data_IF_689555384941
#
_entry.id   IF_689555384941
#
_cell.length_a   1.000
_cell.length_b   1.000
_cell.length_c   1.000
_cell.angle_alpha   90.00
_cell.angle_beta   90.00
_cell.angle_gamma   90.00
#
_symmetry.space_group_name_H-M   'P 1'
#
loop_
_entity.id
_entity.type
_entity.pdbx_description
1 polymer ?
#
# COMPACT_ATOMS: atom_id res chain seq x y z
N UNK A 1 4.79 5.22 -6.80
CA UNK A 1 3.00 4.82 -6.50
C UNK A 1 3.60 3.58 -4.85
N UNK A 2 1.94 4.05 -4.09
CA UNK A 2 2.36 2.84 -3.13
C UNK A 2 1.02 2.18 -2.76
N UNK A 3 0.72 0.88 -2.87
CA UNK A 3 -0.53 0.25 -2.63
C UNK A 3 -1.01 0.02 -1.44
N UNK A 4 -1.96 0.72 -0.89
CA UNK A 4 -2.73 -0.33 0.31
C UNK A 4 -3.62 -1.49 -0.16
N UNK A 5 -3.35 -2.59 0.32
CA UNK A 5 -4.55 -3.64 0.12
C UNK A 5 -5.57 -3.96 1.03
N UNK A 6 -6.70 -3.91 0.69
CA UNK A 6 -7.65 -4.82 1.85
C UNK A 6 -7.12 -6.45 2.16
N UNK A 7 -6.42 -6.83 2.75
CA UNK A 7 -6.00 -8.46 2.49
C UNK A 7 -6.88 -9.32 2.66
N UNK A 8 -8.00 -9.33 3.66
CA UNK A 8 -9.41 -10.05 4.09
C UNK A 8 -10.16 -9.76 2.57
N UNK A 9 -10.21 -8.82 1.70
CA UNK A 9 -11.21 -8.71 0.93
C UNK A 9 -10.62 -9.44 -0.70
N UNK A 10 -9.13 -8.53 -0.79
CA UNK A 10 -8.57 -9.55 -1.72
C UNK A 10 -8.71 -10.93 -1.29
N UNK A 11 -8.02 -11.69 -0.55
CA UNK A 11 -8.10 -13.12 0.16
C UNK A 11 -10.23 -13.38 -0.33
N UNK A 12 -11.05 -12.97 0.02
CA UNK A 12 -12.09 -13.10 -0.44
C UNK A 12 -12.32 -13.27 -1.83
N UNK A 13 -11.69 -12.57 -2.23
CA UNK A 13 -11.99 -12.70 -4.33
C UNK A 13 -11.37 -14.01 -4.36
N UNK A 14 -10.17 -14.35 -3.83
CA UNK A 14 -9.00 -15.31 -3.94
C UNK A 14 -7.83 -15.31 -4.23
N UNK A 15 -7.84 -13.90 -4.07
CA UNK A 15 -6.50 -13.30 -4.55
C UNK A 15 -5.48 -13.40 -3.26
N UNK A 16 -4.64 -13.50 -3.80
CA UNK A 16 -2.85 -13.65 -2.69
C UNK A 16 -2.24 -12.00 -2.76
N UNK A 17 -1.95 -11.13 -1.96
CA UNK A 17 -0.88 -9.99 -1.95
C UNK A 17 -0.08 -10.08 -2.92
N UNK A 18 0.90 -11.28 -3.61
CA UNK A 18 1.84 -11.43 -3.92
C UNK A 18 0.95 -11.39 -5.55
N UNK A 19 0.22 -12.15 -5.37
CA UNK A 19 -0.39 -12.08 -7.41
C UNK A 19 -0.95 -10.69 -7.34
N UNK A 20 -2.08 -10.22 -5.97
CA UNK A 20 -1.92 -8.58 -6.63
C UNK A 20 -0.44 -7.42 -6.68
N UNK A 21 0.14 -8.03 -6.22
CA UNK A 21 1.60 -7.29 -6.67
C UNK A 21 1.87 -7.31 -7.98
N UNK A 22 2.16 -8.60 -8.57
CA UNK A 22 2.29 -9.01 -9.66
C UNK A 22 1.63 -8.86 -10.77
N UNK A 23 0.01 -8.50 -10.83
CA UNK A 23 -0.84 -7.89 -11.80
C UNK A 23 -0.36 -6.28 -11.58
N UNK A 24 -0.49 -5.49 -10.40
CA UNK A 24 0.03 -3.98 -10.02
C UNK A 24 1.15 -4.03 -10.89
N UNK A 25 2.69 -4.56 -10.59
CA UNK A 25 3.65 -4.69 -11.72
C UNK A 25 3.65 -4.28 -13.15
N UNK A 26 2.79 -5.10 -13.58
CA UNK A 26 2.28 -5.67 -14.88
C UNK A 26 1.91 -4.19 -15.69
N UNK A 27 0.27 -4.01 -14.94
CA UNK A 27 -0.19 -2.89 -15.15
C UNK A 27 0.55 -1.97 -15.28
N UNK A 28 1.46 -1.14 -14.27
CA UNK A 28 2.38 -0.08 -14.19
C UNK A 28 2.99 -0.08 -15.29
N UNK A 29 3.91 -1.35 -15.91
CA UNK A 29 4.51 -1.79 -17.20
C UNK A 29 3.60 -1.20 -18.34
N UNK A 30 2.60 -1.37 -18.56
CA UNK A 30 2.04 -1.38 -19.38
C UNK A 30 1.23 0.40 -19.48
N UNK A 31 1.43 0.51 -18.74
CA UNK A 31 0.40 2.29 -18.33
C UNK A 31 1.86 2.96 -18.60
N UNK A 32 2.87 2.73 -18.64
CA UNK A 32 4.10 3.94 -18.72
C UNK A 32 4.85 3.39 -20.38
N UNK A 33 4.00 2.24 -21.11
CA UNK A 33 4.73 1.64 -22.49
C UNK A 33 5.94 0.87 -22.35
N UNK A 34 6.30 0.49 -21.15
CA UNK A 34 7.20 -0.71 -21.56
C UNK A 34 6.57 -2.38 -22.04
N UNK A 35 5.69 -2.63 -21.72
CA UNK A 35 4.93 -3.73 -22.11
C UNK A 35 3.69 -3.66 -22.80
N UNK A 36 3.22 -4.55 -23.52
CA UNK A 36 2.48 -3.81 -25.44
C UNK A 36 0.99 -4.84 -24.33
N UNK A 37 0.64 -5.79 -23.15
CA UNK A 37 0.21 -6.42 -23.30
C UNK A 37 -0.46 -6.46 -21.08
N UNK A 38 -1.27 -6.20 -20.57
CA UNK A 38 -2.04 -6.49 -19.69
C UNK A 38 -2.85 -7.93 -19.60
N UNK A 39 -3.38 -7.93 -20.88
CA UNK A 39 -4.20 -9.08 -21.38
C UNK A 39 -3.99 -10.57 -20.46
N UNK A 40 -3.81 -10.33 -18.90
CA UNK A 40 -3.71 -12.04 -18.80
C UNK A 40 -5.10 -11.59 -17.56
N UNK A 41 -6.02 -12.35 -18.40
CA UNK A 41 -7.28 -12.32 -17.60
C UNK A 41 -7.54 -12.94 -16.35
N UNK A 42 -6.53 -13.39 -15.79
CA UNK A 42 -5.90 -13.36 -14.34
C UNK A 42 -5.93 -11.94 -13.47
N UNK A 43 -5.83 -10.57 -14.66
CA UNK A 43 -4.91 -9.50 -13.26
C UNK A 43 -5.81 -8.70 -14.29
N UNK A 44 -6.94 -8.90 -14.67
CA UNK A 44 -7.90 -7.85 -15.20
C UNK A 44 -9.03 -7.67 -13.71
N UNK A 45 -9.17 -8.96 -13.38
CA UNK A 45 -9.51 -8.14 -11.62
C UNK A 45 -8.76 -7.55 -10.88
N UNK A 46 -7.76 -7.50 -10.78
CA UNK A 46 -6.72 -6.78 -10.25
C UNK A 46 -6.67 -5.03 -10.61
N UNK A 47 -6.47 -5.23 -11.52
CA UNK A 47 -6.30 -4.02 -12.78
C UNK A 47 -7.56 -2.97 -12.18
N UNK A 48 -8.70 -3.70 -12.85
CA UNK A 48 -10.23 -3.19 -12.94
C UNK A 48 -10.40 -2.67 -11.01
N UNK A 49 -9.93 -3.19 -10.64
CA UNK A 49 -10.27 -2.92 -8.47
C UNK A 49 -11.53 -3.27 -8.17
N UNK A 50 -11.77 -4.39 -8.80
CA UNK A 50 -13.34 -4.76 -8.81
C UNK A 50 -13.32 -6.13 -8.06
N UNK A 51 -14.29 -5.74 -6.71
CA UNK A 51 -14.57 -7.00 -5.95
C UNK A 51 -15.62 -8.09 -6.93
N UNK A 52 -15.08 -8.89 -6.99
CA UNK A 52 -16.28 -9.83 -7.88
C UNK A 52 -17.36 -10.43 -6.94
N UNK A 53 -17.40 -10.91 -5.87
CA UNK A 53 -18.00 -11.85 -4.73
C UNK A 53 -18.74 -11.13 -3.42
N UNK A 54 -18.42 -9.65 -2.88
CA UNK A 54 -19.01 -9.05 -2.30
C UNK A 54 -19.93 -8.21 -2.72
N UNK A 55 -21.15 -8.04 -2.88
CA UNK A 55 -22.20 -7.19 -3.30
C UNK A 55 -21.89 -5.58 -3.19
N UNK A 56 -20.89 -5.51 -2.80
CA UNK A 56 -20.32 -4.05 -2.19
C UNK A 56 -19.59 -3.60 -3.46
N UNK A 57 -19.98 -2.54 -4.20
CA UNK A 57 -18.67 -2.03 -5.11
C UNK A 57 -17.61 -1.01 -4.75
N UNK A 58 -17.18 -1.99 -3.35
CA UNK A 58 -16.39 -1.54 -2.78
C UNK A 58 -14.75 -1.79 -3.24
N UNK A 59 -14.04 -1.09 -3.85
CA UNK A 59 -12.65 -1.09 -4.71
C UNK A 59 -11.70 -1.72 -3.07
N UNK A 60 -11.08 -2.59 -3.73
CA UNK A 60 -10.06 -3.63 -2.32
C UNK A 60 -8.55 -3.31 -2.48
N UNK A 61 -8.26 -2.18 -3.35
CA UNK A 61 -6.79 -1.17 -3.77
C UNK A 61 -6.84 0.12 -3.85
N UNK A 62 -5.84 0.97 -3.01
CA UNK A 62 -5.80 2.16 -2.68
C UNK A 62 -4.73 2.71 -3.03
N UNK A 63 -4.56 3.88 -3.42
CA UNK A 63 -3.24 4.16 -4.31
C UNK A 63 -3.07 5.22 -3.72
N UNK A 64 -1.55 5.41 -3.73
CA UNK A 64 -0.85 7.10 -3.63
C UNK A 64 0.22 6.72 -4.48
N UNK A 65 -0.05 7.96 -5.12
CA UNK A 65 1.36 8.18 -6.05
C UNK A 65 2.18 9.89 -5.58
N UNK A 66 3.13 9.69 -5.67
CA UNK A 66 4.33 10.74 -5.20
C UNK A 66 4.84 10.98 -6.82
N UNK A 67 5.39 11.91 -7.42
CA UNK A 67 5.62 12.43 -8.42
C UNK A 67 6.59 13.29 -8.36
N UNK A 68 8.33 13.34 -8.40
CA UNK A 68 9.41 14.08 -7.94
C UNK A 68 10.02 14.62 -9.55
N UNK A 69 9.94 15.98 -9.62
CA UNK A 69 10.40 16.47 -10.72
C UNK A 69 9.99 16.51 -11.68
N UNK A 70 10.11 16.81 -13.55
CA UNK A 70 9.45 16.88 -14.51
C UNK A 70 7.91 18.43 -13.88
N UNK A 71 7.11 18.37 -14.99
CA UNK A 71 6.28 18.93 -15.49
C UNK A 71 5.09 18.30 -16.58
N UNK A 72 3.76 19.11 -16.32
CA UNK A 72 3.06 18.36 -16.60
C UNK A 72 1.81 16.62 -16.29
N UNK A 73 2.67 16.23 -15.84
CA UNK A 73 1.70 14.75 -15.19
C UNK A 73 1.35 14.85 -13.80
N UNK A 74 0.23 14.56 -12.97
CA UNK A 74 -0.77 14.00 -12.23
C UNK A 74 -0.10 13.26 -11.64
N UNK A 75 0.31 11.68 -12.28
CA UNK A 75 1.08 10.71 -11.49
C UNK A 75 -0.24 9.85 -11.47
N UNK A 76 -1.66 10.03 -11.93
CA UNK A 76 -2.53 9.18 -12.03
C UNK A 76 -2.04 8.02 -13.12
N UNK A 77 -2.45 7.04 -12.73
CA UNK A 77 -2.08 5.66 -12.82
C UNK A 77 -3.63 4.96 -13.00
N UNK A 78 -3.86 4.53 -14.70
CA UNK A 78 -4.58 3.94 -15.17
C UNK A 78 -4.37 2.45 -15.33
N UNK A 79 -3.86 1.55 -14.70
CA UNK A 79 -3.28 0.76 -14.73
C UNK A 79 -3.37 -0.91 -15.70
N UNK A 80 -5.23 -0.25 -16.29
CA UNK A 80 -5.26 -0.97 -16.92
C UNK A 80 -5.31 -0.56 -18.75
N UNK A 81 -5.17 1.24 -18.34
CA UNK A 81 -4.81 1.21 -20.18
C UNK A 81 -3.13 2.16 -20.38
N UNK A 82 -3.09 2.12 -21.55
CA UNK A 82 -1.62 2.35 -21.79
C UNK A 82 -2.09 3.64 -21.84
N UNK A 83 -0.97 4.49 -20.94
CA UNK A 83 -1.23 6.46 -20.79
C UNK A 83 0.57 6.90 -21.01
N UNK A 84 1.10 5.91 -21.74
CA UNK A 84 2.23 6.05 -21.85
C UNK A 84 2.92 7.62 -22.40
N UNK A 85 1.53 7.79 -23.05
CA UNK A 85 2.28 9.43 -23.86
C UNK A 85 2.33 10.54 -22.64
N UNK A 86 1.39 10.54 -21.76
CA UNK A 86 1.42 11.35 -20.75
C UNK A 86 3.26 11.11 -19.56
N UNK A 87 3.47 10.31 -19.38
CA UNK A 87 4.99 9.80 -18.59
C UNK A 87 5.68 9.89 -19.96
N UNK A 88 5.84 9.64 -21.07
CA UNK A 88 6.84 10.21 -21.85
C UNK A 88 6.96 11.31 -21.72
N UNK A 89 6.35 12.42 -21.91
CA UNK A 89 6.01 13.63 -22.06
C UNK A 89 6.80 14.74 -20.66
N UNK A 90 6.42 13.96 -19.66
CA UNK A 90 6.85 14.23 -18.43
C UNK A 90 8.22 13.65 -18.41
N UNK A 91 8.60 12.29 -18.67
CA UNK A 91 10.57 12.32 -18.88
C UNK A 91 10.97 13.21 -19.46
N UNK A 92 10.74 13.83 -20.45
CA UNK A 92 11.44 14.98 -21.18
C UNK A 92 11.45 16.15 -20.75
N UNK A 93 10.34 16.53 -19.80
CA UNK A 93 10.45 18.00 -19.24
C UNK A 93 11.70 17.91 -18.30
N UNK A 94 11.83 16.49 -17.39
CA UNK A 94 13.56 16.36 -16.40
C UNK A 94 14.72 16.79 -16.09
N UNK A 95 15.58 16.75 -17.75
CA UNK A 95 16.32 17.68 -18.35
C UNK A 95 16.28 18.82 -17.62
N UNK A 96 15.03 20.02 -17.57
CA UNK A 96 14.82 21.09 -17.15
C UNK A 96 14.50 21.28 -16.25
N UNK A 97 13.45 20.67 -15.28
CA UNK A 97 13.25 20.65 -14.06
C UNK A 97 13.37 19.14 -13.40
N UNK A 98 14.75 19.19 -12.44
CA UNK A 98 15.03 17.89 -12.35
C UNK A 98 14.32 18.29 -10.76
N UNK A 99 14.95 17.22 -9.54
CA UNK A 99 14.60 17.21 -8.02
C UNK A 99 15.43 15.70 -7.49
N UNK A 100 15.52 15.73 -6.39
CA UNK A 100 16.23 15.22 -5.78
C UNK A 100 15.40 13.50 -5.87
N UNK A 101 16.39 12.90 -6.22
CA UNK A 101 15.84 11.66 -6.26
C UNK A 101 16.31 10.80 -4.66
N UNK A 102 17.49 11.18 -4.93
CA UNK A 102 18.47 10.49 -3.99
C UNK A 102 19.86 11.64 -3.43
N UNK A 103 19.42 11.10 -2.05
CA UNK A 103 20.87 12.41 -1.31
C UNK A 103 21.40 11.36 0.45
N UNK A 104 22.18 12.10 0.89
CA UNK A 104 22.64 11.82 1.75
C UNK A 104 22.51 13.09 2.76
N UNK A 105 22.14 13.14 4.31
CA UNK A 105 21.93 13.63 5.03
C UNK A 105 23.18 13.99 5.97
N UNK A 106 23.85 15.14 6.00
CA UNK A 106 24.43 15.23 7.39
C UNK A 106 23.93 15.82 8.74
N UNK A 107 24.19 15.31 9.50
CA UNK A 107 23.62 16.48 11.09
C UNK A 107 23.58 17.58 11.26
N UNK A 108 22.63 18.10 11.35
CA UNK A 108 23.11 20.09 11.71
C UNK A 108 24.28 20.26 12.03
N UNK A 109 24.48 19.85 13.24
CA UNK A 109 25.07 20.03 14.68
C UNK A 109 26.79 20.08 13.87
N UNK A 110 26.73 19.27 12.72
CA UNK A 110 28.77 18.97 11.88
C UNK A 110 29.09 20.14 11.20
N UNK A 111 27.77 21.13 10.78
CA UNK A 111 28.29 22.50 10.34
C UNK A 111 28.68 23.27 11.07
N UNK A 112 28.51 23.15 12.53
CA UNK A 112 28.30 24.39 13.52
C UNK A 112 29.80 24.58 13.69
N UNK A 113 31.09 25.61 13.90
CA UNK A 113 32.03 25.48 14.38
C UNK A 113 32.11 25.79 15.89
N UNK A 114 31.09 26.40 16.44
CA UNK A 114 31.20 26.88 18.07
C UNK A 114 30.75 25.52 18.89
N UNK A 115 31.76 25.28 19.78
CA UNK A 115 31.28 23.89 20.32
C UNK A 115 30.47 23.77 21.18
N UNK A 116 29.93 24.94 21.97
CA UNK A 116 29.29 25.16 23.04
C UNK A 116 27.57 25.37 22.06
N UNK A 117 27.23 25.75 21.20
CA UNK A 117 26.48 25.83 20.01
C UNK A 117 26.09 24.55 19.37
N UNK A 118 26.96 23.78 18.52
CA UNK A 118 27.08 22.27 18.19
C UNK A 118 26.98 21.54 19.27
N UNK A 119 27.01 21.43 21.08
CA UNK A 119 26.08 20.16 21.47
C UNK A 119 25.09 20.86 21.72
N UNK A 120 24.66 21.90 21.91
CA UNK A 120 23.20 22.56 22.15
C UNK A 120 22.38 22.02 21.27
N UNK A 121 22.50 22.21 19.73
CA UNK A 121 21.73 21.59 18.92
C UNK A 121 21.71 20.18 18.31
N UNK A 122 22.80 19.45 19.00
CA UNK A 122 23.30 18.27 19.29
C UNK A 122 21.77 17.44 19.69
N UNK A 123 21.99 17.69 20.88
CA UNK A 123 20.73 17.29 22.20
C UNK A 123 19.61 17.86 21.50
N UNK A 124 19.38 19.01 21.44
CA UNK A 124 17.89 19.20 20.27
C UNK A 124 17.13 18.52 19.28
N UNK A 125 18.78 18.47 18.56
CA UNK A 125 17.70 17.42 17.61
C UNK A 125 17.70 16.37 18.06
N UNK A 126 18.69 15.17 18.83
CA UNK A 126 17.94 14.49 19.56
C UNK A 126 16.67 13.82 19.98
N UNK A 127 16.66 14.80 20.83
CA UNK A 127 15.22 15.44 21.71
C UNK A 127 13.85 15.28 20.76
N UNK A 128 14.53 16.45 19.77
CA UNK A 128 13.26 15.97 18.64
C UNK A 128 13.15 15.08 17.72
N UNK A 129 13.84 14.05 17.90
CA UNK A 129 14.15 13.08 16.84
C UNK A 129 13.48 11.70 18.07
N UNK A 130 13.84 11.81 19.02
CA UNK A 130 13.11 10.55 20.13
C UNK A 130 11.34 11.09 20.03
N UNK A 131 11.01 12.66 20.38
CA UNK A 131 9.56 13.09 20.77
C UNK A 131 8.65 12.50 19.46
N UNK A 132 9.20 12.90 18.31
CA UNK A 132 8.66 12.42 16.78
C UNK A 132 8.99 10.78 15.96
N UNK A 133 9.29 10.29 17.27
CA UNK A 133 9.88 8.53 17.42
C UNK A 133 8.39 7.92 17.02
N UNK A 134 8.10 7.41 15.93
CA UNK A 134 7.33 6.28 16.00
C UNK A 134 7.72 4.88 16.78
N UNK A 135 6.40 4.93 17.25
CA UNK A 135 6.58 3.53 18.40
C UNK A 135 6.88 2.08 17.27
N UNK A 136 8.08 1.00 18.17
CA UNK A 136 7.91 0.09 16.89
C UNK A 136 7.03 -0.70 17.41
N UNK A 137 6.94 -1.21 15.92
CA UNK A 137 5.74 -2.57 15.39
C UNK A 137 6.23 -3.48 16.53
N UNK A 138 5.23 -3.96 17.26
CA UNK A 138 5.57 -5.02 18.76
C UNK A 138 5.09 -6.37 17.31
N UNK A 139 5.50 -6.61 16.53
CA UNK A 139 5.72 -7.80 15.53
C UNK A 139 4.32 -8.68 15.41
N UNK A 140 4.37 -9.37 14.73
CA UNK A 140 3.25 -10.23 14.03
C UNK A 140 1.66 -10.46 14.60
N UNK A 141 0.59 -9.90 14.46
CA UNK A 141 -0.70 -10.04 14.73
C UNK A 141 -0.79 -11.98 15.04
N UNK A 142 -0.71 -12.51 15.46
CA UNK A 142 -0.70 -14.17 15.79
C UNK A 142 -2.33 -14.33 15.62
N UNK A 143 -2.64 -14.54 14.27
CA UNK A 143 -3.76 -14.81 13.73
C UNK A 143 -4.29 -16.33 14.55
N UNK A 144 -4.59 -15.82 15.89
CA UNK A 144 -5.26 -17.21 17.33
C UNK A 144 -4.98 -18.53 16.83
N UNK A 145 -5.69 -19.80 17.30
CA UNK A 145 -5.19 -20.84 17.38
C UNK A 145 -5.33 -21.68 15.63
N UNK A 146 -4.32 -22.50 15.38
CA UNK A 146 -4.25 -23.53 14.41
C UNK A 146 -5.71 -24.02 13.74
N UNK A 147 -6.60 -24.05 14.54
CA UNK A 147 -8.11 -24.38 14.52
C UNK A 147 -9.13 -23.37 13.88
N UNK A 148 -8.75 -21.97 14.15
CA UNK A 148 -9.69 -21.06 13.58
C UNK A 148 -9.73 -21.24 11.80
N UNK A 149 -10.94 -20.22 11.93
CA UNK A 149 -11.47 -20.32 10.22
C UNK A 149 -10.92 -19.44 9.91
N UNK A 150 -9.06 -18.76 10.09
CA UNK A 150 -8.61 -17.72 9.53
C UNK A 150 -8.26 -18.08 8.80
N UNK A 151 -7.30 -17.82 7.80
CA UNK A 151 -6.07 -17.83 7.06
C UNK A 151 -4.94 -16.92 7.47
N UNK A 152 -3.64 -16.68 6.81
CA UNK A 152 -2.70 -16.61 7.17
C UNK A 152 -2.36 -14.73 7.09
N UNK A 153 -3.56 -14.22 7.04
CA UNK A 153 -3.75 -12.93 7.27
C UNK A 153 -4.63 -12.43 8.74
N UNK A 154 -5.00 -13.52 9.05
CA UNK A 154 -6.43 -13.32 10.19
C UNK A 154 -7.57 -13.11 9.36
N UNK A 155 -7.76 -13.59 8.13
CA UNK A 155 -9.28 -13.33 7.28
C UNK A 155 -10.05 -14.52 7.06
N UNK A 156 -10.97 -14.46 7.54
CA UNK A 156 -11.86 -15.77 7.17
C UNK A 156 -11.70 -16.43 5.96
N UNK A 157 -11.64 -17.99 5.92
CA UNK A 157 -11.62 -18.29 4.37
C UNK A 157 -12.40 -18.15 4.04
N UNK A 158 -13.73 -18.08 4.72
CA UNK A 158 -14.69 -18.14 3.71
C UNK A 158 -15.98 -17.27 4.05
N UNK A 159 -16.61 -16.28 3.06
CA UNK A 159 -17.66 -14.90 3.71
C UNK A 159 -18.78 -15.69 3.92
N UNK A 160 -19.85 -14.68 4.73
CA UNK A 160 -20.76 -15.43 5.04
C UNK A 160 -20.73 -16.10 6.19
N UNK A 161 -19.65 -16.28 6.59
CA UNK A 161 -19.38 -17.06 8.10
C UNK A 161 -20.25 -16.02 9.18
N UNK A 162 -20.79 -17.29 10.33
CA UNK A 162 -21.27 -16.47 11.94
C UNK A 162 -21.27 -17.22 12.84
N UNK A 163 -21.30 -17.04 13.94
CA UNK A 163 -21.36 -17.64 15.28
C UNK A 163 -22.72 -17.72 15.60
N UNK A 164 -23.62 -18.91 15.29
CA UNK A 164 -25.42 -18.56 16.14
C UNK A 164 -24.85 -19.25 17.51
N UNK A 165 -25.69 -18.84 18.59
CA UNK A 165 -25.78 -18.97 19.69
C UNK A 165 -27.03 -18.90 19.98
N UNK A 166 -27.85 -20.33 19.95
CA UNK A 166 -28.63 -20.74 20.69
C UNK A 166 -29.13 -20.88 21.84
N UNK A 167 -30.00 -19.68 22.22
CA UNK A 167 -29.81 -19.86 24.17
C UNK A 167 -31.44 -20.11 24.35
N UNK A 168 -31.99 -21.26 24.82
CA UNK A 168 -33.36 -21.65 25.54
C UNK A 168 -33.25 -20.92 26.33
N UNK A 169 -34.85 -19.97 26.52
CA UNK A 169 -35.24 -19.29 26.98
C UNK A 169 -35.99 -19.49 28.26
N UNK A 170 -36.72 -20.33 27.76
CA UNK A 170 -38.29 -21.04 28.30
C UNK A 170 -38.46 -22.44 27.80
N UNK A 171 -38.48 -23.61 28.90
CA UNK A 171 -39.17 -24.86 28.44
C UNK A 171 -40.45 -25.00 29.03
N UNK A 172 -41.13 -25.94 28.64
CA UNK A 172 -42.57 -25.55 29.19
C UNK A 172 -43.23 -27.53 28.99
N UNK A 173 -44.31 -28.07 29.98
CA UNK A 173 -44.51 -29.52 29.88
C UNK A 173 -43.75 -30.58 30.49
N UNK A 174 -43.19 -30.34 31.41
CA UNK A 174 -42.30 -31.62 32.24
C UNK A 174 -43.24 -31.92 33.41
#
# INVERSE_FOLDING_TARGET
MTTAIHTCQASHSGLSTNQVESCLSRGFQVNIGISVSSSDERCSKVLDNRDSKTSYSSSFLSHHTKVVGGSGWPGELSLNRNESVGFHSWMRTLKNFPDVIYYSLTPLHLLIPNTAIQQGVKETVQDYLKENALPKSTGELACGDRYSNLDSNCCLRKVSQGRLVVTVVRAWGL
#
